data_IF_059918977431
#
_entry.id   IF_059918977431
#
_cell.length_a   1.000
_cell.length_b   1.000
_cell.length_c   1.000
_cell.angle_alpha   90.00
_cell.angle_beta   90.00
_cell.angle_gamma   90.00
#
_symmetry.space_group_name_H-M   'P 1'
#
loop_
_entity.id
_entity.type
_entity.pdbx_description
1 polymer ?
#
# COMPACT_ATOMS: atom_id res chain seq x y z
N UNK A 1 -1.48 -6.32 -16.00
CA UNK A 1 -1.04 -5.51 -14.28
C UNK A 1 -0.96 -6.63 -13.13
N UNK A 2 -0.05 -7.44 -13.03
CA UNK A 2 -0.29 -8.52 -12.95
C UNK A 2 0.21 -8.66 -10.70
N UNK A 3 0.27 -7.70 -10.74
CA UNK A 3 0.51 -7.55 -9.30
C UNK A 3 -0.29 -6.87 -8.81
N UNK A 4 -0.82 -7.13 -7.74
CA UNK A 4 -1.19 -6.47 -6.70
C UNK A 4 -0.87 -6.04 -5.47
N UNK A 5 0.26 -4.64 -4.90
CA UNK A 5 0.79 -4.13 -3.40
C UNK A 5 -0.22 -3.94 -2.55
N UNK A 6 -0.83 -4.26 -1.74
CA UNK A 6 -1.46 -3.98 -0.73
C UNK A 6 -0.66 -3.38 0.61
N UNK A 7 -0.66 -2.33 0.80
CA UNK A 7 0.24 -1.98 2.15
C UNK A 7 -0.65 -1.47 3.45
N UNK A 8 -0.61 -2.56 4.38
CA UNK A 8 -1.86 -2.17 5.72
C UNK A 8 -0.49 -1.36 6.49
N UNK A 9 -1.25 -0.33 7.61
CA UNK A 9 -0.54 0.14 8.65
C UNK A 9 -1.29 1.44 8.76
N UNK A 10 -0.94 2.21 10.34
CA UNK A 10 -0.93 3.03 10.41
C UNK A 10 0.02 4.38 10.79
N UNK A 11 0.21 5.33 9.62
CA UNK A 11 1.09 6.45 9.52
C UNK A 11 1.61 7.03 10.99
N UNK A 12 0.43 7.30 11.72
CA UNK A 12 1.44 7.33 12.92
C UNK A 12 1.33 6.39 14.08
N UNK A 13 1.34 5.20 13.84
CA UNK A 13 1.48 3.88 14.85
C UNK A 13 2.73 3.52 15.10
N UNK A 14 3.85 4.41 14.48
CA UNK A 14 5.47 3.81 15.39
C UNK A 14 5.62 2.76 13.93
N UNK A 15 6.08 1.72 14.52
CA UNK A 15 6.19 0.64 13.20
C UNK A 15 5.64 0.18 12.86
N UNK A 16 4.22 0.43 13.03
CA UNK A 16 2.78 -0.11 12.16
C UNK A 16 2.98 1.41 10.52
N UNK A 17 3.66 2.17 10.90
CA UNK A 17 3.40 2.74 9.61
C UNK A 17 4.25 1.95 8.64
N UNK A 18 4.62 0.84 8.29
CA UNK A 18 5.97 0.24 7.68
C UNK A 18 5.10 0.24 6.30
N UNK A 19 3.91 -0.21 6.19
CA UNK A 19 3.13 -0.51 5.07
C UNK A 19 3.21 0.81 4.24
N UNK A 20 2.55 2.17 4.48
CA UNK A 20 2.38 3.21 4.11
C UNK A 20 3.72 3.63 3.70
N UNK A 21 4.70 3.38 4.43
CA UNK A 21 6.22 3.75 4.47
C UNK A 21 6.34 3.21 2.55
N UNK A 22 6.15 2.22 3.07
CA UNK A 22 7.14 1.39 1.67
C UNK A 22 5.87 1.61 0.41
N UNK A 23 4.41 1.84 0.67
CA UNK A 23 3.33 2.61 -0.73
C UNK A 23 3.86 4.03 -1.09
N UNK A 24 4.46 4.71 0.14
CA UNK A 24 4.97 6.31 -0.74
C UNK A 24 6.25 5.71 -1.00
N UNK A 25 6.77 4.67 -1.17
CA UNK A 25 8.39 4.47 -2.42
C UNK A 25 8.04 4.17 -3.16
N UNK A 26 7.21 2.96 -3.43
CA UNK A 26 7.00 2.59 -4.44
C UNK A 26 5.86 3.21 -5.37
N UNK A 27 5.16 4.10 -5.12
CA UNK A 27 4.49 4.64 -5.94
C UNK A 27 5.37 5.77 -6.95
N UNK A 28 6.56 6.20 -5.93
CA UNK A 28 7.72 7.11 -6.71
C UNK A 28 8.55 6.50 -8.05
N UNK A 29 8.16 4.94 -8.10
CA UNK A 29 8.94 4.12 -9.05
C UNK A 29 7.72 3.83 -10.04
N UNK A 30 7.80 4.25 -11.52
CA UNK A 30 7.09 4.10 -12.58
C UNK A 30 7.22 2.78 -12.78
N UNK A 31 6.33 1.67 -12.33
CA UNK A 31 6.41 0.15 -12.84
C UNK A 31 5.31 -0.21 -13.17
N UNK A 32 4.93 -0.65 -14.57
CA UNK A 32 3.83 -1.25 -15.62
C UNK A 32 3.47 -2.63 -15.25
N UNK A 33 4.32 -3.46 -14.25
CA UNK A 33 3.95 -4.71 -13.96
C UNK A 33 3.10 -4.83 -12.74
N UNK A 34 3.51 -3.54 -11.78
CA UNK A 34 1.97 -3.65 -10.62
C UNK A 34 1.68 -2.42 -10.02
N UNK A 35 0.47 -2.80 -9.46
CA UNK A 35 -0.34 -1.65 -8.73
C UNK A 35 -0.12 -1.67 -7.43
N UNK A 36 0.30 -0.56 -6.53
CA UNK A 36 0.33 0.06 -5.38
C UNK A 36 -0.95 0.54 -4.43
N UNK A 37 -1.43 -0.27 -3.66
CA UNK A 37 -2.54 0.50 -2.60
C UNK A 37 -2.16 0.42 -1.27
N UNK A 38 -2.14 1.80 -0.82
CA UNK A 38 -2.33 2.09 0.85
C UNK A 38 -3.47 1.67 1.02
N UNK A 39 -3.44 0.84 2.06
CA UNK A 39 -5.03 0.60 2.49
C UNK A 39 -5.24 1.14 3.87
N UNK A 40 -4.63 2.38 4.95
CA UNK A 40 -4.45 2.19 6.05
C UNK A 40 -4.14 0.83 7.19
N UNK A 41 -5.98 1.27 7.73
CA UNK A 41 -5.96 0.05 8.55
C UNK A 41 -6.93 -0.47 8.83
N UNK A 42 -7.64 -0.80 7.09
CA UNK A 42 -8.90 -1.03 7.00
C UNK A 42 -8.79 -1.45 5.72
N UNK A 43 -8.08 -2.73 5.69
CA UNK A 43 -7.96 -3.37 4.16
C UNK A 43 -9.16 -3.89 3.28
N UNK A 44 -9.91 -4.01 3.96
CA UNK A 44 -11.79 -4.70 3.50
C UNK A 44 -12.10 -3.60 2.80
N UNK A 45 -11.93 -1.94 2.89
CA UNK A 45 -12.43 -0.99 1.70
C UNK A 45 -11.86 -1.44 0.44
N UNK A 46 -11.43 -2.28 0.19
CA UNK A 46 -10.65 -2.27 -1.02
C UNK A 46 -10.94 -3.47 -1.44
N UNK A 47 -11.73 -4.48 -1.09
CA UNK A 47 -11.66 -5.71 -0.99
C UNK A 47 -12.81 -5.96 -2.98
N UNK A 48 -12.96 -5.11 -3.46
CA UNK A 48 -14.06 -4.23 -4.61
C UNK A 48 -13.47 -4.20 -5.54
N UNK A 49 -11.69 -3.88 -5.48
CA UNK A 49 -11.06 -3.06 -6.51
C UNK A 49 -10.35 -4.57 -7.29
#
# INVERSE_FOLDING_TARGET
MDYLIMCIGNRTGGDDAIGPYIADKLKKEETKNFAVLDCGTVPENYTSI
#
